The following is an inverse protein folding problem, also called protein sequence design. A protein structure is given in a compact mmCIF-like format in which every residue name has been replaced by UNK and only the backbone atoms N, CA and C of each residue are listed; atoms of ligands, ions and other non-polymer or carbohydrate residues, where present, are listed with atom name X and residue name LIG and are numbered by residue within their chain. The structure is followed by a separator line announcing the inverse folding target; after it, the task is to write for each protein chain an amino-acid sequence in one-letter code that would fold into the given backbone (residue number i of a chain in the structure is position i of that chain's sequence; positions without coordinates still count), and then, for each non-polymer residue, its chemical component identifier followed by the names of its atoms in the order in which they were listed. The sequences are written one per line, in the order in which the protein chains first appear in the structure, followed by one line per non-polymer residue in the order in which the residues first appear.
data_IF_330568610519
#
_entry.id   IF_330568610519
#
_cell.length_a   1.000
_cell.length_b   1.000
_cell.length_c   1.000
_cell.angle_alpha   90.00
_cell.angle_beta   90.00
_cell.angle_gamma   90.00
#
_symmetry.space_group_name_H-M   'P 1'
#
loop_
_entity.id
_entity.type
_entity.pdbx_description
1 polymer ?
#
# COMPACT_ATOMS: atom_id res chain seq x y z
N UNK A 1 -9.02 -23.42 -1.01
CA UNK A 1 -8.42 -22.65 -1.03
C UNK A 1 -7.52 -22.12 -1.63
N UNK A 2 -6.66 -22.21 -2.77
CA UNK A 2 -5.68 -22.28 -2.77
C UNK A 2 -4.95 -20.67 -2.85
N UNK A 3 -4.63 -20.73 -1.88
CA UNK A 3 -3.39 -19.09 -1.53
C UNK A 3 -2.10 -19.60 -2.03
N UNK A 4 -1.49 -18.38 -2.41
CA UNK A 4 -0.18 -18.44 -3.31
C UNK A 4 0.26 -17.10 -2.56
N UNK A 5 1.80 -17.18 -2.61
CA UNK A 5 2.59 -16.19 -2.02
C UNK A 5 3.88 -16.18 -3.01
N UNK A 6 3.02 -16.10 -4.13
CA UNK A 6 4.10 -15.36 -5.22
C UNK A 6 3.44 -14.52 -5.74
N UNK A 7 4.80 -13.36 -6.12
CA UNK A 7 4.50 -12.10 -6.47
C UNK A 7 3.49 -12.01 -7.39
N UNK A 8 2.66 -11.08 -8.22
CA UNK A 8 2.09 -11.02 -8.78
C UNK A 8 0.07 -12.03 -9.41
N UNK A 9 0.16 -12.69 -8.14
CA UNK A 9 -0.72 -13.62 -7.74
C UNK A 9 -2.22 -12.88 -7.85
N UNK A 10 -3.02 -13.49 -8.77
CA UNK A 10 -4.32 -13.13 -8.33
C UNK A 10 -4.68 -12.54 -7.22
N UNK A 11 -4.75 -13.74 -6.21
CA UNK A 11 -5.47 -13.46 -4.49
C UNK A 11 -6.88 -13.84 -5.01
N UNK A 12 -7.72 -12.40 -3.95
CA UNK A 12 -8.74 -11.67 -3.81
C UNK A 12 -8.71 -11.11 -4.94
N UNK A 13 -8.36 -10.74 -6.33
CA UNK A 13 -8.41 -9.63 -7.12
C UNK A 13 -9.55 -10.55 -8.28
N UNK A 14 -10.10 -9.94 -9.65
CA UNK A 14 -11.24 -10.38 -10.35
C UNK A 14 -10.18 -10.98 -11.08
N UNK A 15 -10.56 -12.05 -11.79
CA UNK A 15 -9.84 -12.38 -13.30
C UNK A 15 -8.88 -11.36 -14.17
N UNK A 16 -7.93 -11.63 -14.52
CA UNK A 16 -7.10 -10.23 -14.98
C UNK A 16 -6.75 -9.13 -14.39
N UNK A 17 -6.93 -9.59 -12.72
CA UNK A 17 -6.13 -8.52 -12.27
C UNK A 17 -4.97 -9.36 -11.53
N UNK A 18 -4.23 -8.54 -10.59
CA UNK A 18 -3.04 -9.24 -9.40
C UNK A 18 -2.97 -8.38 -8.52
N UNK A 19 -2.78 -8.74 -7.20
CA UNK A 19 -2.06 -8.09 -6.32
C UNK A 19 -0.66 -7.26 -5.90
N UNK A 20 -0.94 -5.59 -6.32
CA UNK A 20 0.48 -5.32 -6.94
C UNK A 20 1.51 -5.77 -6.18
N UNK A 21 2.73 -5.93 -6.72
CA UNK A 21 4.68 -5.62 -6.41
C UNK A 21 4.66 -4.42 -5.42
N UNK A 22 5.70 -4.40 -4.69
CA UNK A 22 6.24 -3.18 -4.19
C UNK A 22 6.71 -2.16 -5.45
N UNK A 23 7.18 -2.95 -6.96
CA UNK A 23 7.65 -2.30 -7.90
C UNK A 23 6.38 -1.35 -7.93
N UNK A 24 5.57 -2.26 -8.61
CA UNK A 24 4.37 -1.32 -9.89
C UNK A 24 3.62 -0.09 -8.57
N UNK A 25 3.31 -0.02 -7.11
CA UNK A 25 3.36 0.82 -6.33
C UNK A 25 4.00 1.94 -6.47
N UNK A 26 5.47 1.46 -5.98
CA UNK A 26 6.23 2.82 -6.43
C UNK A 26 6.91 2.92 -7.58
N UNK A 27 6.18 2.46 -8.64
CA UNK A 27 5.79 3.42 -9.54
C UNK A 27 4.59 4.25 -9.88
N UNK A 28 3.43 3.96 -9.31
CA UNK A 28 2.64 5.05 -9.11
C UNK A 28 2.89 6.39 -8.20
N UNK A 29 3.35 5.69 -7.15
CA UNK A 29 4.15 6.89 -5.95
C UNK A 29 4.54 7.95 -7.06
N UNK A 30 5.81 7.37 -7.88
CA UNK A 30 6.68 8.19 -8.57
C UNK A 30 5.89 8.98 -9.81
N UNK A 31 4.72 8.46 -10.29
CA UNK A 31 4.08 9.05 -11.73
C UNK A 31 3.40 10.01 -10.89
N UNK A 32 3.03 10.20 -9.55
CA UNK A 32 2.33 10.86 -8.74
C UNK A 32 3.32 12.51 -8.06
N UNK A 33 4.28 11.54 -7.87
CA UNK A 33 5.08 13.05 -6.91
C UNK A 33 5.64 13.79 -8.05
N UNK A 34 6.12 14.78 -7.66
CA UNK A 34 6.79 16.06 -8.34
C UNK A 34 8.17 16.08 -7.96
N UNK A 35 8.82 15.15 -7.61
CA UNK A 35 10.63 14.75 -7.52
C UNK A 35 10.89 13.44 -7.52
N UNK A 36 11.74 12.49 -7.73
CA UNK A 36 12.17 11.23 -7.65
C UNK A 36 11.37 10.87 -6.17
N UNK A 37 11.29 9.89 -6.09
CA UNK A 37 10.66 9.10 -4.98
C UNK A 37 11.46 8.60 -4.56
N UNK A 38 12.26 7.66 -2.92
CA UNK A 38 13.30 7.16 -3.05
C UNK A 38 12.73 5.80 -2.76
N UNK A 39 12.93 4.57 -3.55
CA UNK A 39 12.35 3.55 -3.50
C UNK A 39 12.64 2.68 -2.20
N UNK A 40 13.98 2.76 -1.15
CA UNK A 40 14.24 1.95 -0.31
C UNK A 40 13.67 3.22 1.02
N UNK A 41 12.84 4.12 0.68
CA UNK A 41 12.24 5.23 1.69
C UNK A 41 11.63 4.12 2.91
N UNK A 42 11.44 4.48 3.69
CA UNK A 42 11.01 4.03 5.26
C UNK A 42 9.67 5.65 5.88
N UNK A 43 10.11 6.53 4.89
CA UNK A 43 9.55 7.96 5.80
C UNK A 43 8.83 8.87 4.47
N UNK A 44 9.53 9.78 4.55
CA UNK A 44 8.97 10.81 3.69
C UNK A 44 9.43 11.02 2.35
N UNK A 45 9.85 9.86 1.93
CA UNK A 45 11.16 9.77 0.89
C UNK A 45 10.00 9.73 -0.48
N UNK A 46 8.50 9.88 -0.49
CA UNK A 46 8.26 10.59 -1.64
C UNK A 46 7.09 11.17 -1.26
N UNK A 47 7.90 13.09 -1.77
CA UNK A 47 6.87 13.92 -0.91
C UNK A 47 5.54 14.05 -2.11
N UNK A 48 4.32 14.46 -1.13
CA UNK A 48 3.30 15.36 -2.46
C UNK A 48 2.33 14.01 -3.18
N UNK A 49 2.94 13.17 -2.82
CA UNK A 49 2.10 11.93 -4.04
C UNK A 49 1.25 11.12 -3.00
N UNK A 50 1.52 11.38 -1.66
CA UNK A 50 0.64 10.56 -0.34
C UNK A 50 -0.94 11.72 -0.28
N UNK A 51 -0.53 13.40 -0.72
CA UNK A 51 -2.09 13.76 -0.56
C UNK A 51 -2.82 13.23 -2.20
N UNK A 52 -2.26 13.08 -3.42
CA UNK A 52 -2.84 12.74 -4.22
C UNK A 52 -3.63 11.76 -4.44
N UNK A 53 -3.15 10.75 -3.69
CA UNK A 53 -3.99 9.47 -3.36
C UNK A 53 -5.00 9.00 -2.70
N UNK A 54 -4.59 10.16 -1.54
CA UNK A 54 -6.12 10.35 -0.03
C UNK A 54 -7.28 10.09 -1.13
N UNK A 55 -7.71 10.13 -0.33
CA UNK A 55 -10.02 10.54 -0.63
C UNK A 55 -9.86 12.10 -1.10
N UNK A 56 -10.40 12.55 -2.30
CA UNK A 56 -10.44 13.92 -2.64
C UNK A 56 -8.96 14.48 -3.09
N UNK A 57 -8.25 13.60 -3.31
CA UNK A 57 -6.75 13.75 -3.67
C UNK A 57 -6.85 13.77 -5.52
N UNK A 58 -5.97 14.20 -6.13
CA UNK A 58 -5.78 14.54 -7.64
C UNK A 58 -6.01 12.92 -8.29
N UNK A 59 -5.37 11.88 -7.75
CA UNK A 59 -4.79 10.97 -8.72
C UNK A 59 -6.42 10.49 -8.39
N UNK A 60 -7.40 10.39 -8.20
CA UNK A 60 -8.90 9.60 -7.81
C UNK A 60 -8.48 8.39 -7.81
N UNK A 61 -7.18 7.96 -6.90
CA UNK A 61 -7.14 6.42 -6.16
C UNK A 61 -7.86 6.39 -4.62
N UNK A 62 -8.65 7.12 -4.42
CA UNK A 62 -9.17 7.15 -3.23
C UNK A 62 -8.80 6.45 -1.43
N UNK A 63 -7.69 6.95 -1.85
CA UNK A 63 -7.21 6.30 -0.58
C UNK A 63 -8.00 6.04 0.68
N UNK A 64 -8.82 5.95 1.13
CA UNK A 64 -9.60 5.49 2.30
C UNK A 64 -8.25 4.94 3.64
N UNK A 65 -8.53 6.01 4.72
CA UNK A 65 -7.77 5.96 5.46
C UNK A 65 -8.87 4.96 6.84
N UNK A 66 -8.48 3.97 6.52
CA UNK A 66 -9.52 2.50 7.06
C UNK A 66 -8.54 2.17 8.41
N UNK A 67 -7.57 2.24 8.32
CA UNK A 67 -6.73 1.97 9.27
C UNK A 67 -6.13 0.34 9.43
N UNK A 68 -6.12 -0.16 10.42
CA UNK A 68 -5.68 -1.74 10.41
C UNK A 68 -6.29 -2.83 11.11
N UNK A 69 -5.98 -4.17 10.58
CA UNK A 69 -6.52 -5.22 11.69
C UNK A 69 -5.16 -5.33 12.38
N UNK A 70 -4.89 -5.36 13.81
CA UNK A 70 -4.14 -5.62 14.85
C UNK A 70 -4.10 -7.50 14.86
N UNK A 71 -2.49 -8.32 15.08
CA UNK A 71 -3.12 -9.38 15.62
C UNK A 71 -4.26 -10.32 16.27
N UNK A 72 -4.32 -9.73 17.45
CA UNK A 72 -5.28 -9.44 18.39
C UNK A 72 -6.77 -9.34 18.27
N UNK A 73 -7.07 -8.77 17.04
CA UNK A 73 -8.76 -8.86 16.28
C UNK A 73 -9.03 -6.80 16.48
N UNK A 74 -8.03 -6.14 17.50
CA UNK A 74 -8.38 -4.94 17.68
C UNK A 74 -8.25 -3.94 16.10
N UNK A 75 -8.94 -3.11 15.58
CA UNK A 75 -8.61 -2.08 14.87
C UNK A 75 -8.43 -0.74 15.36
N UNK A 76 -7.28 -0.46 14.33
CA UNK A 76 -6.22 0.46 15.06
C UNK A 76 -6.41 1.63 13.90
N UNK A 77 -6.10 2.88 14.02
CA UNK A 77 -5.32 3.81 13.29
C UNK A 77 -6.95 4.40 12.38
N UNK A 78 -7.72 3.82 12.54
CA UNK A 78 -9.06 4.49 11.85
C UNK A 78 -9.28 6.06 12.02
N UNK A 79 -8.73 6.78 10.56
CA UNK A 79 -8.74 8.16 10.08
C UNK A 79 -7.56 8.38 10.13
N UNK A 80 -6.64 8.17 10.67
CA UNK A 80 -5.32 8.12 10.46
C UNK A 80 -4.53 7.45 9.71
N UNK A 81 -4.60 6.25 9.39
CA UNK A 81 -3.47 5.66 8.31
C UNK A 81 -4.96 5.02 7.24
N UNK A 82 -4.26 5.05 5.56
CA UNK A 82 -4.40 4.05 5.06
C UNK A 82 -3.15 3.19 4.45
N UNK A 83 -3.61 1.51 4.91
CA UNK A 83 -2.01 0.28 4.99
C UNK A 83 -2.91 -0.29 3.46
N UNK A 84 -1.18 -0.50 2.81
CA UNK A 84 -1.53 -1.38 1.74
C UNK A 84 -0.95 -2.75 1.33
N UNK A 85 -1.45 -3.42 1.48
CA UNK A 85 -0.19 -4.86 1.51
C UNK A 85 0.54 -4.59 -0.40
N UNK A 86 1.54 -5.24 -0.61
CA UNK A 86 2.08 -5.54 -1.54
C UNK A 86 2.29 -6.82 -1.56
N UNK A 87 2.06 -7.40 -2.80
CA UNK A 87 2.54 -8.93 -3.13
C UNK A 87 3.88 -10.08 -2.67
N UNK A 88 4.91 -8.62 -2.98
CA UNK A 88 6.73 -8.40 -2.85
C UNK A 88 6.81 -9.02 -1.16
N UNK A 89 7.18 -10.16 -0.68
CA UNK A 89 7.77 -10.79 0.49
C UNK A 89 8.83 -10.26 0.66
N UNK A 90 9.42 -9.92 2.11
CA UNK A 90 10.54 -9.82 2.60
C UNK A 90 10.58 -10.32 4.19
N UNK A 91 11.09 -11.74 3.59
CA UNK A 91 11.41 -13.02 4.58
C UNK A 91 10.23 -13.26 5.32
N UNK A 92 10.23 -13.33 6.47
CA UNK A 92 8.71 -12.87 7.33
C UNK A 92 7.78 -12.18 6.78
N UNK A 93 7.87 -11.29 6.53
CA UNK A 93 7.44 -10.44 5.90
C UNK A 93 6.80 -9.30 4.74
N UNK A 94 5.68 -8.69 4.49
CA UNK A 94 5.58 -8.42 3.24
C UNK A 94 5.68 -6.88 3.22
N UNK A 95 5.81 -6.18 2.42
CA UNK A 95 6.15 -4.91 2.16
C UNK A 95 4.75 -4.08 1.72
N UNK A 96 4.49 -2.70 2.33
CA UNK A 96 3.45 -2.76 2.92
C UNK A 96 3.55 -0.79 2.46
N UNK A 97 2.54 -0.50 1.54
CA UNK A 97 2.54 1.11 1.29
C UNK A 97 1.77 2.07 2.61
N UNK A 98 1.91 3.38 2.86
CA UNK A 98 0.75 3.27 3.64
C UNK A 98 1.17 5.43 3.51
N UNK A 99 -0.05 5.66 3.90
CA UNK A 99 -0.57 7.15 3.42
C UNK A 99 -1.59 7.43 5.04
N UNK A 100 -0.63 8.60 5.30
CA UNK A 100 -1.51 9.21 7.18
C UNK A 100 -1.73 10.74 7.03
N UNK A 101 -2.88 10.41 7.56
CA UNK A 101 -3.53 12.00 7.40
C UNK A 101 -2.50 13.21 7.80
N UNK A 102 -1.94 13.16 8.36
CA UNK A 102 -0.82 14.38 8.68
C UNK A 102 0.08 14.61 7.83
N UNK A 103 -0.15 13.49 6.46
CA UNK A 103 1.61 13.35 5.71
C UNK A 103 1.42 13.57 4.36
N UNK A 104 1.70 14.65 3.70
CA UNK A 104 1.97 14.87 2.20
C UNK A 104 2.35 13.33 1.32
N UNK A 105 3.50 12.59 1.87
CA UNK A 105 4.39 11.70 1.73
C UNK A 105 3.62 10.28 1.84
N UNK A 106 4.25 9.32 0.78
CA UNK A 106 4.06 8.13 0.79
C UNK A 106 4.80 7.18 1.68
N UNK A 107 4.72 6.59 2.64
CA UNK A 107 5.77 5.91 2.94
C UNK A 107 5.59 4.29 3.00
N UNK A 108 6.87 3.45 3.04
CA UNK A 108 7.02 2.35 2.73
C UNK A 108 7.29 1.64 3.46
N UNK A 109 6.98 0.51 4.07
CA UNK A 109 7.57 -0.86 5.43
C UNK A 109 7.13 -1.77 5.03
N UNK A 110 8.23 -2.78 5.90
CA UNK A 110 7.65 -4.10 5.96
C UNK A 110 6.73 -4.74 7.22
N UNK A 111 5.83 -5.31 6.95
CA UNK A 111 5.29 -5.82 8.39
C UNK A 111 5.32 -7.64 8.51
N UNK A 112 4.65 -7.99 9.47
CA UNK A 112 4.29 -9.20 9.49
C UNK A 112 2.84 -9.42 8.94
N UNK A 113 2.98 -10.72 8.02
CA UNK A 113 1.83 -10.95 7.79
C UNK A 113 0.48 -11.05 8.51
N UNK A 114 0.53 -11.11 9.47
CA UNK A 114 -0.40 -11.32 10.39
C UNK A 114 -1.54 -10.29 10.60
N UNK A 115 -1.34 -9.02 10.07
CA UNK A 115 -1.76 -8.05 9.92
C UNK A 115 -2.83 -8.05 9.16
N UNK A 116 -4.02 -6.88 9.06
CA UNK A 116 -4.96 -6.98 8.57
C UNK A 116 -5.13 -5.64 7.79
N UNK A 117 -3.89 -5.75 6.70
CA UNK A 117 -4.17 -4.27 5.79
C UNK A 117 -5.42 -4.59 4.47
N UNK A 118 -5.49 -3.36 3.93
CA UNK A 118 -6.07 -3.70 2.39
C UNK A 118 -5.47 -3.52 1.54
N UNK A 119 -6.66 -4.72 0.74
CA UNK A 119 -5.71 -4.82 -0.47
C UNK A 119 -6.27 -4.02 -1.53
N UNK A 120 -5.28 -3.48 -2.48
CA UNK A 120 -5.64 -3.12 -4.05
C UNK A 120 -5.39 -4.15 -4.87
N UNK A 121 -6.14 -4.11 -6.09
CA UNK A 121 -6.32 -5.06 -7.47
C UNK A 121 -5.33 -4.21 -8.62
N UNK A 122 -4.60 -4.51 -9.46
CA UNK A 122 -4.29 -4.04 -10.44
C UNK A 122 -4.45 -5.07 -11.94
N UNK A 123 -4.66 -4.31 -13.10
CA UNK A 123 -5.54 -4.95 -13.86
C UNK A 123 -4.12 -5.34 -14.75
N UNK A 124 -3.80 -6.61 -15.49
CA UNK A 124 -2.66 -7.27 -16.47
C UNK A 124 -2.79 -6.23 -17.60
#
# INVERSE_FOLDING_TARGET
MQYSAAELAQGICPEGWHIPTDGEQNTLDQNLNDTTCDANRGDRGCANAGTKLKVGGTSHFEGVLAGQRSPDNLFDYHGINALFWSSTINNDSAFSRSLRSSYATVERHDYPQDLGFSVRCLQD
#
